data_IF_362554545973
#
_entry.id   IF_362554545973
#
_cell.length_a   1.000
_cell.length_b   1.000
_cell.length_c   1.000
_cell.angle_alpha   90.00
_cell.angle_beta   90.00
_cell.angle_gamma   90.00
#
_symmetry.space_group_name_H-M   'P 1'
#
loop_
_entity.id
_entity.type
_entity.pdbx_description
1 polymer ?
#
# COMPACT_ATOMS: atom_id res chain seq x y z
N UNK A 1 -12.25 -3.15 46.60
CA UNK A 1 -11.73 -4.20 45.72
C UNK A 1 -13.03 -4.83 44.74
N UNK A 2 -13.09 -3.96 43.95
CA UNK A 2 -13.82 -3.72 42.50
C UNK A 2 -13.16 -4.90 41.59
N UNK A 3 -13.75 -6.30 41.82
CA UNK A 3 -13.91 -7.57 40.57
C UNK A 3 -13.86 -6.75 39.39
N UNK A 4 -13.08 -6.04 38.35
CA UNK A 4 -13.36 -5.60 37.22
C UNK A 4 -13.86 -7.07 36.02
N UNK A 5 -14.69 -7.19 35.96
CA UNK A 5 -14.67 -8.43 34.72
C UNK A 5 -14.24 -8.15 33.54
N UNK A 6 -13.83 -9.27 33.19
CA UNK A 6 -13.53 -10.13 32.16
C UNK A 6 -13.45 -9.02 30.79
N UNK A 7 -11.99 -9.57 30.51
CA UNK A 7 -11.93 -7.85 29.45
C UNK A 7 -12.78 -8.01 27.84
N UNK A 8 -13.57 -8.95 27.76
CA UNK A 8 -14.19 -8.88 26.14
C UNK A 8 -15.38 -8.00 26.04
N UNK A 9 -15.74 -7.53 27.65
CA UNK A 9 -17.05 -6.58 27.87
C UNK A 9 -16.29 -5.02 27.39
N UNK A 10 -14.97 -4.99 27.39
CA UNK A 10 -14.43 -3.66 28.09
C UNK A 10 -13.53 -3.44 26.76
N UNK A 11 -13.29 -4.09 25.72
CA UNK A 11 -12.75 -4.04 24.33
C UNK A 11 -14.09 -3.41 23.42
N UNK A 12 -14.64 -4.35 23.31
CA UNK A 12 -16.22 -4.15 22.46
C UNK A 12 -16.44 -2.08 22.41
N UNK A 13 -16.38 -1.73 24.06
CA UNK A 13 -16.71 -0.66 24.42
C UNK A 13 -16.08 0.57 24.23
N UNK A 14 -14.80 0.20 23.93
CA UNK A 14 -13.54 1.09 23.94
C UNK A 14 -13.24 1.88 22.43
N UNK A 15 -14.24 1.55 21.92
CA UNK A 15 -14.50 2.02 20.43
C UNK A 15 -15.22 3.14 20.18
N UNK A 16 -15.82 3.11 21.45
CA UNK A 16 -17.45 4.33 21.73
C UNK A 16 -15.87 5.37 22.27
N UNK A 17 -15.64 6.40 22.21
CA UNK A 17 -15.79 7.16 22.99
C UNK A 17 -16.72 8.02 23.64
N UNK A 18 -17.31 7.63 24.97
CA UNK A 18 -18.01 8.41 25.27
C UNK A 18 -18.00 9.74 25.47
N UNK A 19 -18.93 10.94 24.73
CA UNK A 19 -18.89 11.82 25.31
C UNK A 19 -18.60 12.77 26.17
N UNK A 20 -18.85 11.87 27.26
CA UNK A 20 -18.45 12.02 28.86
C UNK A 20 -17.22 12.56 29.11
N UNK A 21 -16.78 11.14 28.31
CA UNK A 21 -15.25 10.88 28.08
C UNK A 21 -14.23 12.35 28.18
N UNK A 22 -14.86 13.19 27.64
CA UNK A 22 -14.56 14.53 27.24
C UNK A 22 -13.83 15.67 28.47
N UNK A 23 -14.40 14.81 29.82
CA UNK A 23 -14.17 15.42 31.12
C UNK A 23 -13.03 14.55 32.03
N UNK A 24 -12.78 13.55 31.22
CA UNK A 24 -11.72 12.87 31.86
C UNK A 24 -10.36 13.79 31.91
N UNK A 25 -9.32 13.67 32.65
CA UNK A 25 -7.84 13.63 32.74
C UNK A 25 -7.04 13.17 31.74
N UNK A 26 -6.18 13.53 31.23
CA UNK A 26 -5.30 12.88 30.75
C UNK A 26 -5.16 11.60 31.45
N UNK A 27 -4.22 11.90 33.11
CA UNK A 27 -3.58 10.80 33.90
C UNK A 27 -5.15 9.66 33.85
N UNK A 28 -6.13 9.83 33.89
CA UNK A 28 -6.98 8.76 33.87
C UNK A 28 -6.92 7.94 32.68
N UNK A 29 -7.13 8.76 31.85
CA UNK A 29 -7.35 8.25 30.58
C UNK A 29 -6.23 7.67 30.06
N UNK A 30 -4.43 7.69 30.69
CA UNK A 30 -3.58 7.36 30.52
C UNK A 30 -3.81 5.45 31.28
N UNK A 31 -4.46 5.77 32.66
CA UNK A 31 -4.19 4.67 33.70
C UNK A 31 -5.09 3.51 32.84
N UNK A 32 -6.62 4.34 32.48
CA UNK A 32 -7.39 3.11 31.52
C UNK A 32 -6.97 2.26 30.59
N UNK A 33 -5.99 3.21 29.27
CA UNK A 33 -5.21 2.60 28.63
C UNK A 33 -4.59 1.47 28.80
N UNK A 34 -3.37 2.05 29.45
CA UNK A 34 -2.57 0.90 30.53
C UNK A 34 -3.38 -0.49 31.18
N UNK A 35 -4.69 -0.33 31.64
CA UNK A 35 -5.15 -1.02 32.61
C UNK A 35 -5.85 -2.06 31.38
N UNK A 36 -6.20 -1.74 30.35
CA UNK A 36 -6.99 -2.64 29.19
C UNK A 36 -5.75 -3.13 28.61
N UNK A 37 -4.33 -2.39 28.22
CA UNK A 37 -3.00 -3.12 27.51
C UNK A 37 -2.98 -4.49 28.72
N UNK A 38 -2.74 -4.00 29.89
CA UNK A 38 -2.32 -5.60 30.56
C UNK A 38 -3.32 -6.65 30.22
N UNK A 39 -4.52 -6.07 30.74
CA UNK A 39 -5.24 -7.17 30.86
C UNK A 39 -5.49 -7.81 29.26
N UNK A 40 -5.00 -7.40 27.81
CA UNK A 40 -5.16 -7.66 26.53
C UNK A 40 -3.70 -8.50 26.75
N UNK A 41 -2.75 -8.27 27.24
CA UNK A 41 -1.16 -9.02 27.24
C UNK A 41 -1.36 -10.52 28.44
N UNK A 42 -2.37 -9.54 29.28
CA UNK A 42 -2.72 -11.40 29.89
C UNK A 42 -3.51 -12.21 29.09
N UNK A 43 -4.12 -12.03 28.45
CA UNK A 43 -4.90 -12.86 27.94
C UNK A 43 -3.80 -13.66 26.71
N UNK A 44 -3.32 -12.60 26.01
CA UNK A 44 -2.65 -13.39 25.30
C UNK A 44 -1.19 -14.31 25.94
N UNK A 45 -0.46 -14.00 26.92
CA UNK A 45 0.57 -14.86 27.57
C UNK A 45 -0.64 -16.07 28.22
N UNK A 46 -1.80 -16.50 28.65
CA UNK A 46 -2.45 -17.14 28.86
C UNK A 46 -2.74 -18.28 27.34
N UNK A 47 -2.34 -17.92 26.29
CA UNK A 47 -2.80 -18.66 25.17
C UNK A 47 -4.01 -18.80 24.51
N UNK A 48 -5.34 -17.71 25.57
CA UNK A 48 -6.36 -17.43 25.02
C UNK A 48 -6.73 -17.25 24.07
N UNK A 49 -5.68 -16.23 23.15
CA UNK A 49 -5.43 -15.31 22.33
C UNK A 49 -5.00 -16.06 20.91
N UNK A 50 -4.30 -16.56 21.19
CA UNK A 50 -3.54 -17.73 19.86
C UNK A 50 -4.86 -18.53 18.99
N UNK A 51 -5.87 -18.82 19.52
CA UNK A 51 -6.72 -19.41 18.45
C UNK A 51 -7.56 -18.29 18.05
N UNK A 52 -7.52 -17.31 18.75
CA UNK A 52 -8.24 -16.23 17.56
C UNK A 52 -7.58 -15.25 16.58
N UNK A 53 -5.92 -15.66 16.76
CA UNK A 53 -5.03 -15.11 16.09
C UNK A 53 -5.20 -16.26 14.29
N UNK A 54 -5.60 -15.73 13.34
CA UNK A 54 -5.19 -16.43 12.22
C UNK A 54 -3.74 -16.59 12.23
N UNK A 55 -3.27 -17.86 11.45
CA UNK A 55 -1.71 -18.38 11.25
C UNK A 55 -1.41 -17.18 10.23
N UNK A 56 -0.10 -16.74 10.29
CA UNK A 56 0.87 -15.73 9.62
C UNK A 56 1.38 -16.38 8.81
N UNK A 57 1.43 -17.90 8.36
CA UNK A 57 2.11 -18.54 7.47
C UNK A 57 0.51 -19.15 6.61
N UNK A 58 0.90 -19.43 5.32
CA UNK A 58 -0.57 -19.85 4.58
C UNK A 58 0.38 -20.44 3.41
N UNK A 59 0.22 -22.17 3.43
CA UNK A 59 1.13 -23.33 3.26
C UNK A 59 0.72 -22.67 1.12
N UNK A 60 -0.52 -22.53 1.14
CA UNK A 60 -0.64 -22.85 -0.39
C UNK A 60 -0.62 -21.45 -0.92
N UNK A 61 -0.01 -20.37 -0.47
CA UNK A 61 0.89 -19.25 -0.57
C UNK A 61 1.92 -19.28 -0.25
N UNK A 62 3.13 -19.42 -1.53
CA UNK A 62 4.23 -20.19 -1.41
C UNK A 62 4.97 -19.04 -0.34
N UNK A 63 4.64 -17.92 -0.79
CA UNK A 63 5.62 -16.57 -0.36
C UNK A 63 5.60 -15.96 1.23
N UNK A 64 4.19 -16.73 2.08
CA UNK A 64 4.05 -16.41 3.22
C UNK A 64 5.06 -17.27 4.15
N UNK A 65 5.46 -18.74 3.45
CA UNK A 65 6.30 -19.04 4.28
C UNK A 65 7.77 -18.14 4.24
N UNK A 66 8.49 -17.55 3.36
CA UNK A 66 9.24 -16.45 3.58
C UNK A 66 8.76 -15.41 4.09
N UNK A 67 8.19 -14.98 4.41
CA UNK A 67 7.57 -13.44 4.47
C UNK A 67 6.71 -13.10 6.14
N UNK A 68 6.40 -14.47 6.79
CA UNK A 68 5.54 -14.43 7.95
C UNK A 68 6.67 -14.45 9.23
N UNK A 69 6.30 -13.23 9.92
CA UNK A 69 7.02 -13.19 11.13
C UNK A 69 7.77 -14.41 12.12
N UNK A 70 8.51 -14.85 12.06
CA UNK A 70 9.46 -16.03 12.58
C UNK A 70 9.70 -15.94 14.19
N UNK A 71 9.71 -15.12 14.50
CA UNK A 71 9.93 -14.52 16.34
C UNK A 71 8.41 -14.65 16.95
N UNK A 72 8.50 -14.18 18.44
CA UNK A 72 7.11 -14.08 18.69
C UNK A 72 7.03 -12.20 18.83
N UNK A 73 5.08 -12.43 18.59
CA UNK A 73 4.89 -11.16 18.80
C UNK A 73 5.24 -10.00 20.30
N UNK A 74 5.66 -9.09 19.85
CA UNK A 74 6.06 -8.31 20.69
C UNK A 74 5.20 -7.46 20.98
N UNK A 75 4.17 -7.30 22.21
CA UNK A 75 3.53 -6.54 22.67
C UNK A 75 3.80 -5.22 22.75
N UNK A 76 3.60 -4.19 22.33
CA UNK A 76 4.27 -2.74 22.62
C UNK A 76 3.36 -1.55 23.42
N UNK A 77 3.51 -1.16 23.86
CA UNK A 77 2.68 0.12 24.17
C UNK A 77 2.11 0.85 23.58
N UNK A 78 0.42 0.88 22.92
CA UNK A 78 0.34 1.99 21.94
C UNK A 78 0.66 3.72 22.88
N UNK A 79 0.56 3.94 23.91
CA UNK A 79 0.91 5.26 24.14
C UNK A 79 2.43 5.40 23.93
N UNK A 80 3.40 4.60 23.85
CA UNK A 80 4.74 4.76 23.49
C UNK A 80 4.78 4.71 21.80
N UNK A 81 4.09 3.65 21.26
CA UNK A 81 4.38 3.92 19.97
C UNK A 81 3.46 5.26 19.48
N UNK A 82 2.37 5.95 19.48
CA UNK A 82 1.59 7.00 19.38
C UNK A 82 2.80 8.59 19.37
N UNK A 83 3.52 8.40 20.53
CA UNK A 83 4.88 9.01 20.61
C UNK A 83 5.51 9.23 19.96
N UNK A 84 6.33 8.38 19.86
CA UNK A 84 7.35 7.79 18.98
C UNK A 84 6.63 7.63 17.19
N UNK A 85 5.78 7.54 17.03
CA UNK A 85 5.49 7.32 15.92
C UNK A 85 6.29 8.45 14.57
N UNK A 86 7.03 8.05 13.78
CA UNK A 86 7.00 9.09 12.74
C UNK A 86 5.92 9.74 12.44
N UNK A 87 6.27 11.43 12.73
CA UNK A 87 5.75 11.82 11.54
C UNK A 87 5.78 11.82 10.29
N UNK A 88 5.10 12.09 8.83
CA UNK A 88 5.43 11.73 7.96
C UNK A 88 4.72 13.29 7.34
N UNK A 89 5.55 14.31 6.55
CA UNK A 89 4.85 15.35 6.08
C UNK A 89 5.32 15.36 4.49
N UNK A 90 4.25 15.94 4.13
CA UNK A 90 4.54 17.06 2.12
C UNK A 90 5.62 17.29 2.41
N UNK A 91 5.99 17.89 3.29
CA UNK A 91 7.43 18.70 3.10
C UNK A 91 8.80 17.89 3.06
N UNK A 92 8.37 16.45 3.64
CA UNK A 92 9.48 15.22 3.21
C UNK A 92 9.65 14.68 1.78
N UNK A 93 8.71 15.39 1.43
CA UNK A 93 9.27 14.77 -0.17
C UNK A 93 9.75 15.65 -1.11
N UNK A 94 10.62 15.52 -1.61
CA UNK A 94 11.77 16.35 -2.61
C UNK A 94 10.83 16.07 -3.77
N UNK A 95 11.15 17.15 -4.76
CA UNK A 95 10.28 17.28 -5.97
C UNK A 95 11.28 15.97 -6.85
N UNK A 96 12.27 15.93 -6.79
CA UNK A 96 12.97 15.35 -7.74
C UNK A 96 13.06 13.83 -7.46
N UNK A 97 12.13 12.99 -6.58
CA UNK A 97 11.42 11.89 -5.96
C UNK A 97 10.06 11.06 -7.13
N UNK A 98 9.77 12.00 -7.86
CA UNK A 98 9.09 11.97 -9.17
C UNK A 98 10.10 11.42 -9.86
N UNK A 99 11.39 11.79 -10.62
CA UNK A 99 11.61 10.85 -11.26
C UNK A 99 12.47 9.88 -10.62
N UNK A 100 11.87 9.61 -10.88
CA UNK A 100 12.91 7.34 -11.14
C UNK A 100 13.90 7.29 -11.69
N UNK A 101 14.39 8.09 -12.98
CA UNK A 101 15.26 7.78 -13.54
C UNK A 101 16.44 8.78 -13.58
N UNK A 102 16.62 9.76 -12.44
CA UNK A 102 17.36 10.32 -12.31
C UNK A 102 18.10 10.23 -10.26
N UNK A 103 17.59 9.13 -10.28
CA UNK A 103 18.42 8.67 -8.41
C UNK A 103 19.89 8.23 -8.83
N UNK A 104 20.30 7.94 -9.78
CA UNK A 104 21.68 7.22 -9.69
C UNK A 104 22.43 7.74 -10.73
N UNK A 105 23.47 7.54 -11.13
CA UNK A 105 24.82 8.06 -11.71
C UNK A 105 24.54 7.73 -13.08
N UNK A 106 24.12 6.59 -13.37
CA UNK A 106 23.94 6.15 -14.83
C UNK A 106 22.17 6.19 -15.48
N UNK A 107 22.42 6.24 -16.72
CA UNK A 107 21.04 5.94 -17.21
C UNK A 107 20.42 4.72 -17.06
N UNK A 108 18.98 4.23 -16.08
CA UNK A 108 18.71 3.25 -16.51
C UNK A 108 18.36 2.59 -17.67
N UNK A 109 18.13 1.21 -17.44
CA UNK A 109 18.02 0.58 -19.03
C UNK A 109 16.46 0.42 -19.20
N UNK A 110 16.08 1.03 -20.04
CA UNK A 110 14.19 0.38 -20.58
C UNK A 110 13.72 1.64 -21.41
N UNK A 111 12.37 1.39 -21.14
CA UNK A 111 11.59 2.53 -22.21
C UNK A 111 11.09 2.86 -21.41
N UNK A 112 11.72 4.23 -21.31
CA UNK A 112 11.35 5.55 -20.29
C UNK A 112 9.51 6.40 -20.64
N UNK A 113 8.95 6.22 -19.94
CA UNK A 113 7.34 6.47 -19.70
C UNK A 113 7.25 7.58 -18.63
N UNK A 114 6.61 8.72 -18.97
CA UNK A 114 5.42 9.47 -17.99
C UNK A 114 4.29 8.78 -17.78
N UNK A 115 4.05 9.14 -16.29
CA UNK A 115 2.67 8.58 -16.08
C UNK A 115 2.06 9.47 -15.21
N UNK A 116 1.07 10.20 -15.52
CA UNK A 116 0.14 11.60 -15.29
C UNK A 116 -1.23 10.84 -14.66
N UNK A 117 -2.09 11.44 -14.15
CA UNK A 117 -3.40 11.65 -13.56
C UNK A 117 -3.48 12.30 -12.53
N UNK A 118 -4.75 11.62 -12.23
CA UNK A 118 -5.88 12.45 -10.89
C UNK A 118 -5.85 11.67 -9.48
N UNK A 119 -5.87 12.41 -8.67
CA UNK A 119 -6.25 11.88 -7.77
C UNK A 119 -7.50 12.36 -7.24
N UNK A 120 -8.97 11.98 -7.03
CA UNK A 120 -10.43 12.16 -7.11
C UNK A 120 -10.64 11.55 -5.82
N UNK A 121 -11.78 12.21 -5.26
CA UNK A 121 -12.63 11.53 -4.03
C UNK A 121 -13.66 10.76 -4.78
N UNK A 122 -14.67 10.34 -4.06
CA UNK A 122 -15.88 9.88 -4.71
C UNK A 122 -17.31 10.53 -5.52
N UNK A 123 -17.10 11.87 -5.33
CA UNK A 123 -17.95 12.75 -5.91
C UNK A 123 -17.01 13.25 -7.32
N UNK A 124 -15.97 12.86 -7.85
CA UNK A 124 -15.13 13.23 -8.72
C UNK A 124 -14.40 14.55 -8.38
N UNK A 125 -14.33 14.98 -7.31
CA UNK A 125 -13.53 16.69 -6.97
C UNK A 125 -11.96 15.80 -6.62
N UNK A 126 -11.03 16.77 -6.69
CA UNK A 126 -9.73 16.64 -6.87
C UNK A 126 -9.06 16.78 -5.49
N UNK A 127 -8.28 15.47 -5.10
CA UNK A 127 -7.71 15.69 -3.63
C UNK A 127 -6.29 16.11 -3.72
N UNK A 128 -6.23 17.61 -3.43
CA UNK A 128 -4.80 18.41 -3.57
C UNK A 128 -3.82 17.82 -1.93
N UNK A 129 -2.56 17.81 -2.54
CA UNK A 129 -1.72 17.47 -1.33
C UNK A 129 -1.61 15.94 -1.11
N UNK A 130 -2.12 14.90 -1.57
CA UNK A 130 -2.53 13.83 -1.03
C UNK A 130 -0.69 13.10 -1.59
N UNK A 131 -0.14 12.48 -0.54
CA UNK A 131 1.09 11.54 -0.42
C UNK A 131 0.78 10.36 -1.49
N UNK A 132 1.71 9.92 -2.71
CA UNK A 132 1.86 8.33 -3.44
C UNK A 132 3.29 8.02 -3.56
N UNK A 133 3.22 7.22 -2.81
CA UNK A 133 4.58 6.53 -2.90
C UNK A 133 4.01 5.63 -4.32
N UNK A 134 5.66 5.21 -5.00
CA UNK A 134 5.83 4.20 -6.09
C UNK A 134 6.74 2.96 -6.08
N UNK A 135 5.76 2.02 -6.44
CA UNK A 135 7.30 0.92 -6.19
C UNK A 135 7.09 -0.10 -7.58
N UNK A 136 7.89 -0.50 -8.07
CA UNK A 136 8.10 -1.13 -9.11
C UNK A 136 9.20 -1.93 -9.46
N UNK A 137 8.95 -3.25 -10.55
CA UNK A 137 10.23 -3.71 -11.07
C UNK A 137 10.97 -3.13 -12.07
N UNK A 138 11.94 -3.60 -12.42
CA UNK A 138 12.68 -2.74 -13.62
C UNK A 138 12.20 -3.56 -14.80
N UNK A 139 12.76 -2.74 -16.22
CA UNK A 139 12.86 -3.53 -17.52
C UNK A 139 12.97 -4.94 -17.81
N UNK A 140 13.94 -5.72 -16.30
CA UNK A 140 13.52 -6.64 -16.68
C UNK A 140 12.78 -7.90 -16.00
N UNK A 141 11.80 -7.09 -15.02
CA UNK A 141 10.81 -8.07 -13.99
C UNK A 141 11.86 -8.16 -12.60
N UNK A 142 12.28 -7.46 -12.19
CA UNK A 142 13.38 -7.49 -11.25
C UNK A 142 13.35 -6.40 -10.54
N UNK A 143 12.45 -6.48 -8.89
CA UNK A 143 12.75 -5.58 -7.94
C UNK A 143 14.36 -5.65 -7.21
N UNK A 144 14.71 -4.84 -6.53
CA UNK A 144 15.54 -4.10 -5.68
C UNK A 144 15.50 -4.60 -4.16
N UNK A 145 15.29 -5.99 -4.26
CA UNK A 145 14.59 -6.73 -2.84
C UNK A 145 15.30 -7.74 -2.89
N UNK A 146 16.08 -8.11 -1.23
CA UNK A 146 16.67 -9.60 -0.86
C UNK A 146 15.78 -10.66 -0.95
N UNK A 147 14.75 -10.78 -1.15
CA UNK A 147 13.17 -11.77 -1.29
C UNK A 147 13.28 -12.57 -2.60
N UNK A 148 13.64 -11.11 -3.54
CA UNK A 148 13.27 -11.15 -5.03
C UNK A 148 14.65 -12.54 -5.81
N UNK A 149 13.90 -13.27 -5.89
CA UNK A 149 14.87 -14.74 -6.61
C UNK A 149 14.57 -14.55 -8.15
N UNK A 150 13.88 -13.98 -8.69
CA UNK A 150 13.98 -13.60 -10.20
C UNK A 150 15.22 -13.46 -11.05
N UNK A 151 15.46 -14.38 -11.86
CA UNK A 151 17.11 -14.61 -12.52
C UNK A 151 17.31 -13.55 -12.98
N UNK A 152 15.97 -12.84 -13.53
CA UNK A 152 16.30 -11.66 -14.17
C UNK A 152 17.53 -10.59 -13.40
N UNK A 153 18.11 -10.07 -14.62
CA UNK A 153 19.27 -9.12 -14.15
C UNK A 153 18.78 -7.85 -13.51
N UNK A 154 19.77 -7.67 -12.31
CA UNK A 154 19.19 -6.12 -11.72
C UNK A 154 20.05 -5.07 -12.38
N UNK A 155 19.34 -3.66 -12.50
CA UNK A 155 19.28 -2.57 -12.79
C UNK A 155 20.29 -1.50 -11.64
N UNK A 156 21.67 -1.63 -11.97
CA UNK A 156 22.38 -0.69 -11.01
C UNK A 156 22.08 0.69 -10.86
N UNK A 157 21.31 1.47 -11.88
CA UNK A 157 20.79 2.95 -12.08
C UNK A 157 19.17 2.57 -11.95
N UNK A 158 18.62 1.77 -11.63
CA UNK A 158 17.05 1.95 -11.06
C UNK A 158 17.30 1.36 -9.65
N UNK A 159 16.27 2.00 -9.07
CA UNK A 159 15.79 1.71 -7.49
C UNK A 159 14.25 0.95 -7.90
N UNK A 160 13.63 1.99 -8.49
CA UNK A 160 12.12 1.06 -8.78
C UNK A 160 11.17 1.89 -7.60
N UNK A 161 11.60 2.72 -6.84
CA UNK A 161 10.90 3.78 -5.80
C UNK A 161 10.55 5.09 -5.71
N UNK A 162 9.88 5.74 -5.76
CA UNK A 162 9.91 7.24 -6.00
C UNK A 162 8.76 7.83 -4.81
N UNK A 163 8.42 9.32 -4.94
CA UNK A 163 7.20 9.75 -4.39
C UNK A 163 6.53 10.80 -5.08
N UNK A 164 5.71 11.59 -4.85
CA UNK A 164 4.89 12.26 -5.33
C UNK A 164 3.85 12.81 -5.06
N UNK A 165 3.27 14.26 -4.95
CA UNK A 165 2.35 15.21 -4.30
C UNK A 165 1.40 15.56 -5.03
N UNK A 166 0.30 15.62 -4.89
CA UNK A 166 -0.49 15.70 -5.46
C UNK A 166 -0.72 17.39 -5.32
N UNK A 167 -0.90 17.77 -6.73
CA UNK A 167 -0.86 19.59 -6.84
C UNK A 167 -2.65 19.85 -6.32
N UNK A 168 -2.50 21.43 -6.77
CA UNK A 168 -4.17 21.90 -6.42
C UNK A 168 -5.08 21.37 -6.61
N UNK A 169 -5.13 20.68 -8.39
CA UNK A 169 -6.03 20.22 -8.98
C UNK A 169 -6.02 18.77 -9.16
N UNK A 170 -5.44 18.14 -7.96
CA UNK A 170 -5.54 16.62 -7.54
C UNK A 170 -4.23 16.03 -9.07
N UNK A 171 -3.72 16.66 -9.67
CA UNK A 171 -2.66 16.35 -10.58
C UNK A 171 -1.58 15.72 -9.93
N UNK A 172 -1.13 15.07 -10.41
CA UNK A 172 0.46 13.68 -10.00
C UNK A 172 0.88 13.70 -11.55
N UNK A 173 2.27 13.53 -11.69
CA UNK A 173 3.53 13.00 -13.00
C UNK A 173 4.66 12.69 -12.02
N UNK A 174 4.78 11.23 -12.41
CA UNK A 174 6.14 11.01 -12.49
C UNK A 174 6.85 10.44 -13.30
N UNK A 175 8.19 10.54 -13.78
CA UNK A 175 9.26 9.67 -15.29
C UNK A 175 9.65 8.46 -14.58
N UNK A 176 9.32 6.91 -14.97
CA UNK A 176 10.42 6.20 -14.68
C UNK A 176 10.41 5.61 -15.91
N UNK A 177 11.08 3.74 -16.03
CA UNK A 177 11.32 3.00 -16.55
C UNK A 177 10.21 1.88 -16.55
N UNK A 178 9.41 1.41 -17.74
CA UNK A 178 8.44 0.87 -17.99
C UNK A 178 8.71 -0.61 -17.25
N UNK A 179 8.12 -1.23 -16.58
CA UNK A 179 8.70 -2.34 -16.06
C UNK A 179 8.29 -3.19 -16.99
N UNK A 180 9.11 -4.58 -16.88
CA UNK A 180 8.48 -5.67 -17.17
C UNK A 180 7.71 -6.76 -16.74
N UNK A 181 7.22 -7.64 -17.04
CA UNK A 181 6.03 -8.71 -16.36
C UNK A 181 7.19 -9.71 -15.74
N UNK A 182 6.74 -10.32 -14.65
CA UNK A 182 7.56 -11.54 -14.02
C UNK A 182 6.74 -12.83 -14.04
N UNK A 183 7.22 -14.05 -13.71
CA UNK A 183 6.63 -14.68 -13.21
C UNK A 183 6.39 -15.11 -11.99
N UNK A 184 5.01 -15.55 -11.56
CA UNK A 184 4.87 -15.49 -9.47
C UNK A 184 4.96 -16.92 -9.27
N UNK A 185 5.99 -16.90 -8.48
CA UNK A 185 5.75 -18.53 -7.98
C UNK A 185 4.87 -18.99 -7.02
N UNK A 186 4.28 -18.21 -6.85
CA UNK A 186 3.24 -18.12 -5.64
C UNK A 186 2.36 -19.44 -5.86
N UNK A 187 1.64 -19.11 -7.42
CA UNK A 187 0.63 -20.39 -8.24
C UNK A 187 0.92 -21.01 -9.09
N UNK A 188 0.55 -21.80 -9.46
CA UNK A 188 0.98 -22.81 -10.47
C UNK A 188 1.16 -21.98 -11.69
N UNK A 189 1.83 -22.13 -13.00
CA UNK A 189 1.90 -21.12 -14.36
C UNK A 189 1.22 -19.82 -13.72
N UNK A 190 1.41 -18.58 -12.75
CA UNK A 190 1.09 -17.53 -12.49
C UNK A 190 1.88 -16.19 -12.86
N UNK A 191 1.94 -15.17 -13.83
CA UNK A 191 2.29 -14.39 -14.22
C UNK A 191 2.05 -12.79 -13.77
N UNK A 192 2.80 -11.87 -13.41
CA UNK A 192 1.82 -10.52 -13.06
C UNK A 192 2.43 -10.21 -14.61
N UNK A 193 1.78 -9.33 -15.27
CA UNK A 193 1.75 -8.69 -16.12
C UNK A 193 2.83 -6.96 -15.55
N UNK A 194 3.62 -6.36 -16.72
CA UNK A 194 3.58 -4.95 -16.33
C UNK A 194 2.77 -4.38 -15.05
N UNK A 195 3.40 -3.95 -14.39
CA UNK A 195 2.64 -3.01 -13.24
C UNK A 195 3.29 -2.22 -12.57
N UNK A 196 3.13 -1.28 -11.67
CA UNK A 196 3.51 -0.19 -10.89
C UNK A 196 2.12 -0.53 -9.55
N UNK A 197 3.04 -0.24 -8.71
CA UNK A 197 2.21 -0.80 -7.31
C UNK A 197 2.16 1.00 -6.93
N UNK A 198 1.60 1.60 -6.36
CA UNK A 198 0.49 2.71 -5.68
C UNK A 198 0.41 2.51 -4.30
N UNK A 199 1.19 3.64 -3.49
CA UNK A 199 0.38 3.34 -2.02
C UNK A 199 -0.08 5.23 -1.75
N UNK A 200 -1.18 5.40 -1.27
CA UNK A 200 -1.79 6.92 -1.21
C UNK A 200 -1.66 6.78 0.41
N UNK A 201 -1.43 7.53 1.04
CA UNK A 201 -1.27 8.39 2.54
C UNK A 201 -2.88 9.62 2.08
N UNK A 202 -4.04 9.05 2.87
CA UNK A 202 -4.84 10.15 3.43
C UNK A 202 -4.18 10.80 4.16
N UNK A 203 -5.02 12.97 4.27
CA UNK A 203 -4.37 13.63 5.18
C UNK A 203 -4.35 13.43 6.33
N UNK A 204 -5.17 12.30 7.23
CA UNK A 204 -4.82 12.17 8.67
C UNK A 204 -4.37 11.01 8.89
N UNK A 205 -3.68 10.15 8.07
CA UNK A 205 -3.08 8.90 8.20
C UNK A 205 -3.86 7.46 8.19
N UNK A 206 -5.36 7.71 8.60
CA UNK A 206 -5.88 6.77 8.99
C UNK A 206 -6.47 5.84 8.07
N UNK A 207 -5.71 6.29 6.85
CA UNK A 207 -6.59 5.50 5.85
C UNK A 207 -5.16 5.42 4.54
N UNK A 208 -4.92 4.40 4.09
CA UNK A 208 -3.70 3.71 3.49
C UNK A 208 -4.38 3.21 2.22
N UNK A 209 -4.71 3.49 1.17
CA UNK A 209 -5.11 2.90 -0.31
C UNK A 209 -3.98 2.10 -1.20
N UNK A 210 -3.70 0.76 -0.83
CA UNK A 210 -2.70 0.48 -1.91
C UNK A 210 -3.32 -0.47 -2.97
N UNK A 211 -2.72 0.16 -4.45
CA UNK A 211 -3.31 -0.52 -5.32
C UNK A 211 -2.24 -0.27 -6.73
N UNK A 212 -2.73 -1.11 -7.78
CA UNK A 212 -1.68 -1.53 -8.86
C UNK A 212 -2.30 -0.38 -9.83
N UNK A 213 -1.33 -0.06 -10.99
CA UNK A 213 -1.57 0.47 -12.29
C UNK A 213 -1.21 -0.72 -13.27
N UNK A 214 -1.79 -1.05 -14.07
CA UNK A 214 -1.68 -2.24 -15.59
C UNK A 214 -2.04 -1.27 -16.53
N UNK A 215 -0.86 -1.92 -17.86
CA UNK A 215 -0.69 -1.06 -19.25
C UNK A 215 -1.51 -1.87 -19.66
N UNK A 216 -2.14 -1.42 -21.17
CA UNK A 216 -3.09 -1.85 -21.71
C UNK A 216 -2.88 -2.71 -23.10
N UNK A 217 -3.60 -3.75 -23.10
CA UNK A 217 -3.33 -4.86 -24.26
C UNK A 217 -1.88 -5.67 -23.30
N UNK A 218 -1.55 -6.08 -21.91
CA UNK A 218 -1.02 -7.54 -21.87
C UNK A 218 -1.79 -8.03 -21.81
N UNK A 219 -1.32 -9.34 -22.71
CA UNK A 219 -1.67 -10.89 -22.36
C UNK A 219 -1.77 -11.42 -21.58
N UNK A 220 -0.72 -11.04 -19.85
CA UNK A 220 -0.57 -12.08 -19.51
C UNK A 220 -1.94 -11.94 -18.29
N UNK A 221 -2.26 -10.76 -18.40
CA UNK A 221 -3.73 -10.45 -17.62
C UNK A 221 -4.85 -11.59 -16.97
N UNK A 222 -4.57 -12.54 -18.24
CA UNK A 222 -5.56 -14.03 -18.07
C UNK A 222 -4.74 -15.26 -16.67
N UNK A 223 -3.20 -14.23 -16.95
CA UNK A 223 -2.32 -15.65 -16.12
C UNK A 223 -2.50 -14.56 -14.66
N UNK A 224 -2.57 -13.18 -13.95
CA UNK A 224 -2.40 -12.81 -13.24
C UNK A 224 -3.56 -12.87 -12.34
N UNK A 225 -3.45 -13.85 -10.96
CA UNK A 225 -4.04 -14.50 -10.07
C UNK A 225 -4.65 -13.33 -9.50
N UNK A 226 -4.00 -11.96 -8.60
CA UNK A 226 -4.51 -10.94 -8.51
C UNK A 226 -5.48 -9.91 -9.31
N UNK A 227 -5.04 -9.44 -10.64
CA UNK A 227 -6.17 -8.98 -11.71
C UNK A 227 -7.40 -10.01 -11.67
N UNK A 228 -7.15 -11.97 -11.68
CA UNK A 228 -8.83 -12.82 -11.78
C UNK A 228 -9.11 -12.30 -10.58
N UNK A 229 -8.68 -12.67 -9.42
CA UNK A 229 -9.31 -12.56 -8.41
C UNK A 229 -10.48 -10.97 -8.35
N UNK A 230 -10.38 -9.97 -8.79
CA UNK A 230 -11.13 -9.11 -9.40
C UNK A 230 -12.55 -9.51 -10.13
N UNK A 231 -13.35 -9.40 -9.38
CA UNK A 231 -14.86 -9.85 -10.23
C UNK A 231 -15.32 -9.09 -10.73
N UNK A 232 -15.64 -7.72 -10.20
CA UNK A 232 -15.86 -6.72 -11.29
C UNK A 232 -15.11 -6.26 -12.38
N UNK A 233 -15.77 -6.62 -13.60
CA UNK A 233 -15.01 -6.06 -15.04
C UNK A 233 -14.38 -4.66 -14.86
N UNK A 234 -15.76 -3.71 -14.44
CA UNK A 234 -15.53 -1.82 -14.11
C UNK A 234 -14.60 -1.84 -12.94
N UNK A 235 -14.26 -2.50 -12.40
CA UNK A 235 -12.91 -2.19 -11.40
C UNK A 235 -11.83 -2.70 -11.81
N UNK A 236 -11.62 -4.17 -12.60
CA UNK A 236 -10.58 -4.19 -13.57
C UNK A 236 -10.15 -3.21 -14.75
N UNK A 237 -10.95 -2.79 -15.13
CA UNK A 237 -10.81 -1.77 -16.45
C UNK A 237 -10.17 -0.52 -15.64
N UNK A 238 -10.90 -0.42 -14.32
CA UNK A 238 -10.35 1.63 -14.07
C UNK A 238 -8.65 1.14 -13.66
N UNK A 239 -8.28 -0.64 -13.11
CA UNK A 239 -6.95 -0.84 -12.82
C UNK A 239 -6.15 -0.21 -14.30
N UNK A 240 -6.20 -0.50 -14.99
CA UNK A 240 -5.43 0.06 -16.67
C UNK A 240 -5.50 1.25 -16.92
N UNK A 241 -3.87 1.27 -17.49
CA UNK A 241 -3.76 3.19 -17.72
C UNK A 241 -4.26 3.51 -19.33
N UNK A 242 -4.33 4.37 -19.75
CA UNK A 242 -4.35 5.04 -21.39
C UNK A 242 -3.34 6.15 -21.62
N UNK A 243 -2.72 5.15 -22.63
CA UNK A 243 -2.12 5.33 -23.33
C UNK A 243 -2.12 7.26 -24.04
N UNK A 244 -1.68 8.35 -23.41
CA UNK A 244 -1.65 9.74 -23.80
C UNK A 244 -0.55 10.47 -24.48
N UNK A 245 -1.23 10.73 -25.61
CA UNK A 245 -0.06 11.30 -26.70
C UNK A 245 -0.18 12.91 -26.12
N UNK A 246 -1.01 13.11 -25.44
CA UNK A 246 -0.59 14.95 -25.06
C UNK A 246 0.44 14.79 -24.02
N UNK A 247 0.81 13.99 -23.11
CA UNK A 247 2.00 13.46 -22.61
C UNK A 247 3.29 12.74 -22.98
N UNK A 248 3.25 12.41 -24.07
CA UNK A 248 3.84 11.39 -24.89
C UNK A 248 5.34 12.79 -25.04
N UNK A 249 6.60 12.57 -24.63
CA UNK A 249 7.86 13.10 -24.96
C UNK A 249 8.46 12.66 -26.15
N UNK A 250 8.41 13.28 -27.93
CA UNK A 250 9.29 13.40 -28.87
C UNK A 250 10.38 12.43 -28.59
N UNK A 251 10.35 11.35 -29.11
CA UNK A 251 11.59 10.64 -29.16
C UNK A 251 12.25 10.16 -27.60
N UNK A 252 11.58 10.62 -26.14
CA UNK A 252 11.99 10.63 -25.00
C UNK A 252 11.78 9.60 -24.21
N UNK A 253 10.02 9.72 -24.28
CA UNK A 253 9.04 8.80 -22.91
C UNK A 253 8.02 8.58 -23.40
N UNK A 254 7.42 7.52 -23.22
CA UNK A 254 6.15 6.91 -23.66
C UNK A 254 4.78 7.87 -22.50
N UNK A 255 3.88 8.58 -22.93
CA UNK A 255 3.23 9.25 -21.86
C UNK A 255 1.84 7.67 -21.38
N UNK A 256 1.42 7.62 -20.25
CA UNK A 256 0.29 7.14 -19.62
C UNK A 256 -0.75 7.91 -18.31
N UNK A 257 -1.92 8.22 -19.20
CA UNK A 257 -2.99 8.90 -18.05
C UNK A 257 -3.32 7.34 -17.24
N UNK A 258 -3.76 8.14 -15.68
CA UNK A 258 -4.22 6.70 -14.67
C UNK A 258 -5.03 7.93 -14.11
N UNK A 259 -6.16 7.79 -13.53
CA UNK A 259 -6.58 8.56 -12.41
C UNK A 259 -7.07 7.76 -11.37
N UNK A 260 -6.87 8.01 -10.16
CA UNK A 260 -7.32 7.44 -8.95
C UNK A 260 -8.28 7.54 -8.27
N UNK A 261 -9.44 7.28 -7.97
CA UNK A 261 -10.41 7.12 -7.43
C UNK A 261 -10.40 6.48 -6.07
N UNK A 262 -10.78 7.57 -4.51
CA UNK A 262 -10.39 7.02 -3.26
C UNK A 262 -11.47 6.64 -2.66
N UNK A 263 -12.95 6.69 -3.21
CA UNK A 263 -13.96 6.44 -2.80
C UNK A 263 -15.24 6.17 -3.60
N UNK A 264 -16.27 5.63 -3.24
CA UNK A 264 -17.98 5.98 -3.60
C UNK A 264 -17.37 4.53 -4.58
N UNK A 265 -18.56 4.25 -5.54
CA UNK A 265 -18.87 3.69 -6.56
C UNK A 265 -18.06 2.98 -7.62
N UNK A 266 -17.20 4.20 -7.72
CA UNK A 266 -16.32 4.13 -8.96
C UNK A 266 -15.12 4.39 -8.76
N UNK A 267 -15.23 3.94 -7.13
CA UNK A 267 -13.66 4.05 -6.67
C UNK A 267 -12.41 2.90 -7.26
N UNK A 268 -11.70 3.31 -7.42
CA UNK A 268 -9.96 2.59 -7.77
C UNK A 268 -9.75 0.97 -6.44
N UNK A 269 -9.63 0.06 -7.15
CA UNK A 269 -9.56 -1.31 -6.69
C UNK A 269 -8.52 -0.96 -5.49
N UNK A 270 -8.06 -1.76 -4.53
CA UNK A 270 -7.24 -1.84 -3.68
C UNK A 270 -7.12 -3.30 -2.83
N UNK A 271 -6.11 -3.68 -2.52
CA UNK A 271 -5.72 -5.02 -2.36
C UNK A 271 -6.21 -5.42 -1.03
N UNK A 272 -6.56 -4.28 -0.25
CA UNK A 272 -7.35 -4.89 1.72
C UNK A 272 -8.59 -4.96 0.64
N UNK A 273 -9.17 -5.15 -0.01
CA UNK A 273 -10.57 -6.27 0.21
C UNK A 273 -10.38 -7.37 -0.11
N UNK A 274 -9.53 -8.26 0.17
CA UNK A 274 -9.32 -9.48 -0.05
C UNK A 274 -9.77 -10.36 0.94
N UNK A 275 -10.44 -9.46 1.93
CA UNK A 275 -10.42 -10.66 3.29
C UNK A 275 -12.31 -10.58 3.52
N UNK A 276 -12.80 -10.23 2.53
CA UNK A 276 -14.45 -10.33 3.18
C UNK A 276 -15.47 -11.07 2.23
N UNK A 277 -14.58 -11.89 1.19
CA UNK A 277 -15.20 -13.02 0.93
C UNK A 277 -15.22 -14.23 1.24
#
# INVERSE_FOLDING_TARGET
MSTQTAPDESFENAHVLDPAASTASQEEISTEISEIHEAYRQQVLAGAKEETQPRVDFAPYRSSLLRHPTKDLHHTDPETIELHSPAFGQRDVHILESDLTIQHNGEPIGERIVVAGRVLDGDGRPVAGQLIEIWQANAAGRYVHKRDQHPAPIDPNFTGVGRAITGPNGEYSFTTIKPAPYPWKNHHNAWRPAHIHFSLFGTDFTQRMITQMYFPGDPLFALDPIYQAITDQKARDRLVATYDHSITSHEWATGYNWDIVLTGSNRTWMEDEEGEN
#
